data_IF_558788821050
#
_entry.id   IF_558788821050
#
_cell.length_a   1.000
_cell.length_b   1.000
_cell.length_c   1.000
_cell.angle_alpha   90.00
_cell.angle_beta   90.00
_cell.angle_gamma   90.00
#
_symmetry.space_group_name_H-M   'P 1'
#
loop_
_entity.id
_entity.type
_entity.pdbx_description
1 polymer ?
#
# COMPACT_ATOMS: atom_id res chain seq x y z
N UNK A 1 37.95 16.96 -8.28
CA UNK A 1 37.01 16.14 -8.80
C UNK A 1 36.59 16.05 -7.58
N UNK A 2 35.08 16.04 -6.90
CA UNK A 2 35.14 15.42 -5.84
C UNK A 2 35.26 13.74 -5.75
N UNK A 3 35.37 13.27 -4.10
CA UNK A 3 35.45 11.87 -4.03
C UNK A 3 34.50 11.20 -4.54
N UNK A 4 32.91 11.38 -3.99
CA UNK A 4 31.93 10.85 -4.31
C UNK A 4 31.81 11.02 -5.77
N UNK A 5 32.20 11.73 -7.07
CA UNK A 5 32.09 11.54 -8.05
C UNK A 5 33.09 10.64 -8.57
N UNK A 6 34.30 10.58 -8.10
CA UNK A 6 34.92 9.28 -8.65
C UNK A 6 34.60 7.72 -8.03
N UNK A 7 33.99 7.94 -7.08
CA UNK A 7 33.66 6.43 -6.39
C UNK A 7 32.27 6.27 -7.69
N UNK A 8 31.52 6.86 -7.70
CA UNK A 8 30.17 6.61 -8.51
C UNK A 8 30.56 6.23 -9.87
N UNK A 9 31.44 7.12 -10.17
CA UNK A 9 32.02 6.63 -11.86
C UNK A 9 32.58 5.03 -11.93
N UNK A 10 33.48 4.79 -11.15
CA UNK A 10 34.35 3.24 -10.70
C UNK A 10 33.23 1.93 -10.66
N UNK A 11 31.84 2.66 -9.67
CA UNK A 11 30.50 1.62 -9.49
C UNK A 11 29.81 1.64 -11.01
N UNK A 12 30.07 2.59 -12.14
CA UNK A 12 29.34 2.78 -12.97
C UNK A 12 30.07 1.51 -14.36
N UNK A 13 31.68 2.21 -14.13
CA UNK A 13 32.23 1.28 -14.94
C UNK A 13 32.86 -0.35 -14.87
N UNK A 14 32.02 -1.26 -14.42
CA UNK A 14 32.12 -2.78 -14.00
C UNK A 14 31.05 -3.07 -14.97
N UNK A 15 31.92 -4.01 -15.58
CA UNK A 15 30.98 -4.74 -16.72
C UNK A 15 29.68 -5.46 -15.77
N UNK A 16 28.49 -6.09 -16.03
CA UNK A 16 27.89 -6.78 -15.77
C UNK A 16 28.15 -8.32 -15.77
N UNK A 17 27.95 -9.20 -14.41
CA UNK A 17 28.74 -10.27 -14.50
C UNK A 17 27.50 -11.75 -14.85
N UNK A 18 28.05 -12.54 -15.54
CA UNK A 18 27.11 -13.52 -16.05
C UNK A 18 26.10 -14.00 -15.01
N UNK A 19 24.74 -14.42 -15.26
CA UNK A 19 24.13 -15.33 -14.02
C UNK A 19 24.43 -16.93 -14.18
N UNK A 20 25.07 -17.27 -15.27
CA UNK A 20 25.71 -18.54 -15.38
C UNK A 20 27.23 -18.92 -14.88
N UNK A 21 27.67 -18.19 -14.35
CA UNK A 21 28.88 -18.30 -13.38
C UNK A 21 28.76 -19.14 -12.39
N UNK A 22 29.52 -20.14 -12.27
CA UNK A 22 29.52 -21.39 -11.04
C UNK A 22 29.86 -20.09 -10.06
N UNK A 23 29.10 -20.68 -8.84
CA UNK A 23 29.31 -20.65 -7.51
C UNK A 23 29.59 -21.81 -6.35
N UNK A 24 30.81 -21.62 -5.76
CA UNK A 24 31.08 -22.55 -4.73
C UNK A 24 31.62 -23.96 -5.71
N UNK A 25 31.60 -24.66 -5.22
CA UNK A 25 32.32 -25.96 -5.44
C UNK A 25 31.18 -27.45 -5.89
N UNK A 26 30.60 -27.19 -5.86
CA UNK A 26 28.87 -28.10 -6.05
C UNK A 26 28.78 -27.34 -8.31
N UNK A 27 28.63 -28.29 -8.77
CA UNK A 27 28.98 -27.98 -10.58
C UNK A 27 27.54 -27.17 -10.48
N UNK A 28 26.70 -27.68 -10.10
CA UNK A 28 25.21 -27.45 -10.61
C UNK A 28 24.79 -25.72 -9.67
N UNK A 29 25.24 -25.25 -8.38
CA UNK A 29 24.72 -23.80 -8.31
C UNK A 29 25.50 -22.64 -9.40
N UNK A 30 24.71 -22.05 -9.70
CA UNK A 30 24.67 -20.67 -10.53
C UNK A 30 24.72 -19.46 -10.07
N UNK A 31 25.40 -18.31 -9.92
CA UNK A 31 24.95 -17.12 -9.16
C UNK A 31 23.61 -16.71 -9.91
N UNK A 32 22.92 -16.97 -10.88
CA UNK A 32 21.67 -16.75 -10.77
C UNK A 32 20.76 -16.99 -9.78
N UNK A 33 20.75 -18.70 -9.36
CA UNK A 33 20.21 -19.35 -8.52
C UNK A 33 19.62 -18.71 -7.01
N UNK A 34 21.03 -18.10 -6.54
CA UNK A 34 20.62 -17.09 -5.52
C UNK A 34 20.16 -15.40 -5.92
N UNK A 35 19.71 -15.03 -6.61
CA UNK A 35 18.98 -13.59 -7.19
C UNK A 35 17.61 -13.90 -6.66
N UNK A 36 17.14 -13.56 -5.84
CA UNK A 36 15.53 -13.28 -5.35
C UNK A 36 15.01 -12.67 -6.24
N UNK A 37 13.86 -13.17 -6.44
CA UNK A 37 12.29 -11.94 -6.79
C UNK A 37 11.99 -11.18 -6.25
N UNK A 38 12.25 -10.09 -6.00
CA UNK A 38 12.02 -8.97 -5.04
C UNK A 38 11.03 -8.30 -5.63
N UNK A 39 10.19 -8.90 -6.97
CA UNK A 39 9.12 -8.34 -7.37
C UNK A 39 7.77 -8.85 -6.50
N UNK A 40 7.62 -10.06 -6.87
CA UNK A 40 6.25 -11.23 -6.00
C UNK A 40 6.49 -10.65 -4.79
N UNK A 41 5.23 -10.04 -4.06
CA UNK A 41 4.72 -10.45 -2.93
C UNK A 41 4.40 -11.58 -2.21
N UNK A 42 5.27 -11.92 -1.10
CA UNK A 42 5.60 -13.23 -0.14
C UNK A 42 3.88 -13.60 -0.24
N UNK A 43 3.39 -14.55 -0.09
CA UNK A 43 1.82 -15.27 -0.03
C UNK A 43 1.26 -14.88 1.32
N UNK A 44 2.28 -15.02 2.72
CA UNK A 44 1.73 -14.07 3.95
C UNK A 44 1.29 -12.64 3.58
N UNK A 45 2.34 -11.87 3.12
CA UNK A 45 1.74 -10.43 2.85
C UNK A 45 0.43 -9.94 2.00
N UNK A 46 0.61 -11.34 0.70
CA UNK A 46 -0.62 -10.90 -0.01
C UNK A 46 -2.02 -11.39 0.91
N UNK A 47 -1.64 -12.53 1.94
CA UNK A 47 -3.14 -13.15 2.32
C UNK A 47 -3.15 -11.61 3.83
N UNK A 48 -2.17 -11.02 4.75
CA UNK A 48 -2.39 -10.25 5.16
C UNK A 48 -3.29 -8.80 4.78
N UNK A 49 -2.66 -7.95 3.39
CA UNK A 49 -3.53 -7.57 2.97
C UNK A 49 -4.82 -7.73 2.15
N UNK A 50 -5.01 -9.13 1.82
CA UNK A 50 -6.69 -9.20 1.53
C UNK A 50 -7.47 -9.47 2.77
N UNK A 51 -7.00 -9.71 4.25
CA UNK A 51 -7.90 -9.53 5.32
C UNK A 51 -7.78 -8.03 5.84
N UNK A 52 -6.99 -7.00 5.30
CA UNK A 52 -6.75 -6.04 5.54
C UNK A 52 -8.15 -5.94 4.52
N UNK A 53 -8.55 -5.89 3.41
CA UNK A 53 -9.00 -5.35 2.39
C UNK A 53 -10.50 -5.47 3.15
N UNK A 54 -10.72 -7.09 3.76
CA UNK A 54 -11.99 -7.66 4.42
C UNK A 54 -12.68 -6.89 5.66
N UNK A 55 -11.39 -6.72 6.49
CA UNK A 55 -11.19 -5.85 7.88
C UNK A 55 -12.07 -4.59 7.68
N UNK A 56 -11.20 -3.93 6.51
CA UNK A 56 -11.72 -2.50 6.41
C UNK A 56 -13.29 -2.28 5.60
N UNK A 57 -13.82 -3.43 4.95
CA UNK A 57 -14.72 -3.56 4.18
C UNK A 57 -16.27 -3.90 5.51
N UNK A 58 -15.47 -4.83 6.35
CA UNK A 58 -16.48 -5.21 7.44
C UNK A 58 -16.99 -3.64 8.77
N UNK A 59 -16.08 -2.92 8.74
CA UNK A 59 -15.78 -1.57 9.36
C UNK A 59 -16.83 -0.47 8.78
N UNK A 60 -16.36 -0.48 7.65
CA UNK A 60 -16.98 0.72 6.67
C UNK A 60 -18.50 0.04 6.49
N UNK A 61 -18.85 -1.20 6.43
CA UNK A 61 -20.74 -1.63 6.71
C UNK A 61 -20.92 -0.72 7.68
N UNK A 62 -20.24 -1.23 9.27
CA UNK A 62 -20.39 -0.62 10.36
C UNK A 62 -20.73 1.34 10.60
N UNK A 63 -20.59 2.12 9.72
CA UNK A 63 -20.73 3.00 9.20
C UNK A 63 -22.52 3.59 8.96
N UNK A 64 -22.75 4.46 8.89
CA UNK A 64 -23.92 5.29 8.17
C UNK A 64 -23.54 5.38 6.77
N UNK A 65 -24.78 4.70 5.99
CA UNK A 65 -24.37 4.50 4.16
C UNK A 65 -23.82 5.42 3.57
N UNK A 66 -24.05 6.92 3.87
CA UNK A 66 -23.76 8.33 3.15
C UNK A 66 -22.04 8.36 4.30
N UNK A 67 -21.50 7.69 4.90
CA UNK A 67 -20.60 8.18 5.57
C UNK A 67 -19.47 6.92 5.06
N UNK A 68 -20.09 5.90 4.75
CA UNK A 68 -18.92 4.57 4.07
C UNK A 68 -18.85 4.96 2.90
N UNK A 69 -19.85 5.43 1.91
CA UNK A 69 -19.68 5.81 0.96
C UNK A 69 -18.82 7.07 0.48
N UNK A 70 -18.82 8.33 1.31
CA UNK A 70 -17.79 9.12 1.40
C UNK A 70 -16.59 8.78 1.76
N UNK A 71 -16.42 7.81 2.13
CA UNK A 71 -15.19 6.95 2.77
C UNK A 71 -14.47 6.39 1.72
N UNK A 72 -15.21 5.42 1.10
CA UNK A 72 -14.69 4.72 -0.10
C UNK A 72 -14.49 5.54 -1.58
N UNK A 73 -15.33 6.50 -1.60
CA UNK A 73 -14.70 7.37 -2.54
C UNK A 73 -13.58 8.22 -2.64
N UNK A 74 -13.37 8.79 -0.96
CA UNK A 74 -11.99 9.24 -0.82
C UNK A 74 -10.99 8.65 -0.76
N UNK A 75 -11.11 7.68 -0.53
CA UNK A 75 -9.78 6.41 -0.26
C UNK A 75 -9.57 5.62 -1.21
N UNK A 76 -10.40 5.65 -2.51
CA UNK A 76 -10.87 4.60 -3.75
C UNK A 76 -11.10 2.93 -3.21
N UNK A 77 -11.65 3.10 -1.84
CA UNK A 77 -11.84 1.46 -1.77
C UNK A 77 -13.27 1.23 -2.41
N UNK A 78 -13.05 -0.06 -3.28
CA UNK A 78 -13.66 -0.79 -4.16
C UNK A 78 -13.84 0.15 -5.26
N UNK A 79 -12.89 0.95 -5.71
CA UNK A 79 -13.02 2.16 -6.85
C UNK A 79 -12.23 2.10 -7.42
N UNK A 80 -11.67 2.31 -8.59
CA UNK A 80 -10.57 2.56 -9.56
C UNK A 80 -9.91 3.30 -8.98
N UNK A 81 -10.09 4.69 -8.93
CA UNK A 81 -9.65 6.07 -8.61
C UNK A 81 -10.35 6.68 -6.92
N UNK A 82 -8.83 7.03 -6.63
CA UNK A 82 -9.44 8.21 -4.98
C UNK A 82 -10.38 9.48 -6.06
N UNK A 83 -10.72 10.27 -5.00
CA UNK A 83 -11.98 11.44 -5.46
C UNK A 83 -11.04 12.27 -4.50
N UNK A 84 -11.82 13.49 -5.06
CA UNK A 84 -11.47 15.08 -4.35
C UNK A 84 -12.59 15.05 -3.17
N UNK A 85 -12.47 16.00 -2.41
CA UNK A 85 -13.45 16.54 -1.63
C UNK A 85 -14.42 17.03 -2.73
N UNK A 86 -14.12 17.82 -3.75
CA UNK A 86 -14.77 18.47 -4.21
C UNK A 86 -15.76 18.04 -4.90
N UNK A 87 -15.03 16.83 -6.13
CA UNK A 87 -15.89 15.51 -6.29
C UNK A 87 -16.75 15.07 -5.82
N UNK A 88 -16.37 14.69 -4.64
CA UNK A 88 -17.47 13.73 -3.51
C UNK A 88 -18.10 14.60 -3.70
N UNK A 89 -18.07 16.56 -3.08
CA UNK A 89 -19.09 17.15 -3.03
C UNK A 89 -20.23 17.07 -3.76
N UNK A 90 -19.92 17.59 -5.51
CA UNK A 90 -20.29 16.88 -6.66
C UNK A 90 -21.61 15.99 -6.53
N UNK A 91 -20.92 14.53 -6.26
CA UNK A 91 -21.89 13.24 -6.73
C UNK A 91 -22.86 13.63 -5.24
N UNK A 92 -22.60 14.21 -4.26
CA UNK A 92 -23.42 14.14 -2.93
C UNK A 92 -24.64 15.46 -2.71
N UNK A 93 -24.05 16.50 -3.86
CA UNK A 93 -25.05 17.80 -4.18
C UNK A 93 -24.89 18.58 -2.87
N UNK A 94 -23.51 18.62 -2.14
CA UNK A 94 -23.12 19.32 -0.72
C UNK A 94 -21.52 19.96 -1.08
N UNK A 95 -21.57 21.08 -0.03
CA UNK A 95 -20.41 21.55 -0.39
C UNK A 95 -18.82 20.99 0.19
N UNK A 96 -17.95 21.41 -0.36
CA UNK A 96 -16.76 20.55 -0.11
C UNK A 96 -16.43 20.65 1.65
N UNK A 97 -16.96 21.60 2.35
CA UNK A 97 -16.69 21.46 3.43
C UNK A 97 -17.52 20.68 4.62
N UNK A 98 -18.55 20.50 3.71
CA UNK A 98 -19.81 19.75 4.05
C UNK A 98 -19.52 17.60 3.99
N UNK A 99 -18.55 17.29 2.87
CA UNK A 99 -17.51 16.31 3.14
C UNK A 99 -16.78 15.91 3.75
N UNK A 100 -16.01 17.44 4.42
CA UNK A 100 -14.74 17.01 5.24
C UNK A 100 -15.37 16.83 6.58
N UNK A 101 -16.18 17.60 7.11
CA UNK A 101 -17.15 17.29 8.21
C UNK A 101 -17.64 16.13 8.24
N UNK A 102 -18.17 15.56 7.27
CA UNK A 102 -18.58 13.83 7.12
C UNK A 102 -17.53 12.73 7.57
N UNK A 103 -16.34 13.72 6.70
CA UNK A 103 -14.66 12.40 6.45
C UNK A 103 -14.21 12.67 8.12
N UNK A 104 -14.41 13.84 8.71
CA UNK A 104 -13.85 13.60 10.19
C UNK A 104 -14.60 12.98 11.14
N UNK A 105 -16.13 12.73 11.24
CA UNK A 105 -16.95 12.36 11.95
C UNK A 105 -16.76 11.07 11.64
N UNK A 106 -16.65 10.53 11.06
CA UNK A 106 -16.46 8.84 10.56
C UNK A 106 -15.26 8.40 10.75
N UNK A 107 -13.87 9.19 10.86
CA UNK A 107 -13.02 8.63 11.32
C UNK A 107 -12.93 8.59 12.76
N UNK A 108 -13.28 9.58 13.24
CA UNK A 108 -13.88 9.86 14.78
C UNK A 108 -14.65 8.44 14.95
N UNK A 109 -15.53 8.51 14.79
CA UNK A 109 -16.09 7.03 15.01
C UNK A 109 -15.58 5.95 14.97
N UNK A 110 -14.62 5.68 13.81
CA UNK A 110 -13.63 4.54 13.58
C UNK A 110 -12.60 4.38 14.76
N UNK A 111 -12.19 5.69 15.25
CA UNK A 111 -11.02 5.71 15.91
C UNK A 111 -11.74 5.23 17.41
N UNK A 112 -12.91 4.96 17.37
CA UNK A 112 -13.12 4.53 19.35
C UNK A 112 -12.91 3.11 19.26
N UNK A 113 -11.77 2.52 20.31
CA UNK A 113 -11.52 1.08 20.35
C UNK A 113 -12.51 -0.02 19.98
N UNK A 114 -13.45 0.10 20.29
CA UNK A 114 -14.45 -0.80 19.75
C UNK A 114 -14.70 -0.93 18.02
N UNK A 115 -14.34 -0.19 17.52
CA UNK A 115 -14.13 -0.35 16.00
C UNK A 115 -12.44 -0.79 15.66
N UNK A 116 -11.80 0.21 16.21
CA UNK A 116 -10.31 0.20 16.01
C UNK A 116 -9.67 -1.29 16.77
N UNK A 117 -10.24 -1.73 17.21
CA UNK A 117 -8.93 -2.87 17.99
C UNK A 117 -8.59 -4.02 16.94
N UNK A 118 -10.05 -3.88 16.03
CA UNK A 118 -9.89 -5.21 14.89
C UNK A 118 -8.83 -4.36 13.38
N UNK A 119 -8.79 -3.25 13.30
CA UNK A 119 -7.69 -3.00 12.22
C UNK A 119 -6.43 -2.62 12.97
N UNK A 120 -6.42 -2.37 14.13
CA UNK A 120 -5.08 -2.24 15.16
C UNK A 120 -4.24 -3.32 14.28
N UNK A 121 -4.77 -4.84 15.15
CA UNK A 121 -4.24 -5.78 15.05
C UNK A 121 -2.72 -5.47 13.29
N UNK A 122 -3.38 -4.59 12.39
CA UNK A 122 -2.94 -4.76 10.64
C UNK A 122 -1.54 -3.65 10.67
N UNK A 123 -1.24 -2.93 12.20
CA UNK A 123 -0.65 -1.95 12.17
C UNK A 123 0.31 -2.62 12.66
N UNK A 124 1.40 -3.25 12.18
CA UNK A 124 2.48 -4.20 12.64
C UNK A 124 3.84 -2.85 13.69
#
# INVERSE_FOLDING_TARGET
MPEDKIRKVMKIAKEPISMETPIGDDEDSHLGDFVEDTSITAPGDAATLAGLKDATKDILDTLTQREAKVLRMRFGIDMNTDHTLEEVGKQFDVTRERIRQIEAKALRKLRHPSRSDHLRSFLD
#
